data_IF_276638621302
#
_entry.id   IF_276638621302
#
_cell.length_a   1.000
_cell.length_b   1.000
_cell.length_c   1.000
_cell.angle_alpha   90.00
_cell.angle_beta   90.00
_cell.angle_gamma   90.00
#
_symmetry.space_group_name_H-M   'P 1'
#
loop_
_entity.id
_entity.type
_entity.pdbx_description
1 polymer ?
#
# COMPACT_ATOMS: atom_id res chain seq x y z
N UNK A 1 -34.62 -35.96 12.05
CA UNK A 1 -34.51 -36.65 11.01
C UNK A 1 -34.89 -36.27 9.34
N UNK A 2 -35.03 -35.26 8.54
CA UNK A 2 -36.03 -35.33 6.76
C UNK A 2 -35.05 -35.42 6.05
N UNK A 3 -35.17 -36.54 4.86
CA UNK A 3 -34.63 -36.69 4.05
C UNK A 3 -35.46 -36.54 2.84
N UNK A 4 -35.23 -35.28 2.18
CA UNK A 4 -35.70 -35.56 0.76
C UNK A 4 -34.66 -35.26 -0.54
N UNK A 5 -34.87 -36.37 -1.27
CA UNK A 5 -34.00 -35.90 -2.61
C UNK A 5 -34.82 -36.48 -3.98
N UNK A 6 -35.01 -35.35 -4.37
CA UNK A 6 -35.58 -35.67 -5.75
C UNK A 6 -36.20 -34.27 -6.86
N UNK A 7 -35.95 -34.24 -8.04
CA UNK A 7 -35.67 -34.83 -9.27
C UNK A 7 -35.68 -34.08 -10.46
N UNK A 8 -34.48 -33.84 -10.75
CA UNK A 8 -34.02 -33.86 -12.31
C UNK A 8 -34.53 -32.93 -13.23
N UNK A 9 -34.02 -32.83 -14.81
CA UNK A 9 -34.51 -31.68 -15.68
C UNK A 9 -35.17 -29.87 -15.50
N UNK A 10 -35.09 -29.46 -16.99
CA UNK A 10 -34.52 -29.66 -18.16
C UNK A 10 -34.00 -28.67 -18.52
N UNK A 11 -33.20 -29.20 -19.24
CA UNK A 11 -32.05 -28.58 -21.00
C UNK A 11 -33.07 -27.37 -22.13
N UNK A 12 -32.47 -26.18 -22.15
CA UNK A 12 -32.69 -25.59 -23.39
C UNK A 12 -30.98 -25.44 -23.93
N UNK A 13 -30.99 -26.09 -25.30
CA UNK A 13 -30.37 -25.63 -26.65
C UNK A 13 -30.61 -24.89 -27.46
N UNK A 14 -29.67 -23.76 -28.10
CA UNK A 14 -29.93 -23.04 -29.15
C UNK A 14 -28.73 -22.58 -29.58
N UNK A 15 -27.48 -23.08 -30.17
CA UNK A 15 -27.12 -23.01 -31.66
C UNK A 15 -27.32 -21.62 -31.93
N UNK A 16 -26.09 -20.93 -32.38
CA UNK A 16 -25.12 -20.95 -33.86
C UNK A 16 -25.50 -20.18 -34.98
N UNK A 17 -24.63 -18.96 -35.51
CA UNK A 17 -24.05 -19.13 -36.17
C UNK A 17 -23.84 -17.35 -36.58
N UNK A 18 -22.48 -17.16 -37.21
CA UNK A 18 -22.21 -15.99 -37.45
C UNK A 18 -20.59 -16.02 -37.88
N UNK A 19 -20.25 -15.92 -39.12
CA UNK A 19 -18.12 -16.13 -39.78
C UNK A 19 -17.71 -15.34 -40.08
N UNK A 20 -16.76 -15.18 -40.01
CA UNK A 20 -15.65 -14.42 -40.18
C UNK A 20 -15.18 -13.41 -41.35
N UNK A 21 -14.50 -12.52 -41.06
CA UNK A 21 -13.95 -11.96 -42.25
C UNK A 21 -12.33 -10.83 -41.16
N UNK A 22 -11.47 -11.48 -42.20
CA UNK A 22 -9.90 -10.48 -41.79
C UNK A 22 -9.60 -9.30 -42.73
N UNK A 23 -9.11 -8.03 -41.91
CA UNK A 23 -8.83 -7.11 -42.94
C UNK A 23 -7.57 -6.31 -42.14
N UNK A 24 -6.69 -6.59 -42.72
CA UNK A 24 -5.34 -5.61 -42.67
C UNK A 24 -5.44 -4.46 -43.95
N UNK A 25 -4.92 -3.21 -43.15
CA UNK A 25 -4.54 -2.17 -43.96
C UNK A 25 -3.41 -1.39 -43.07
N UNK A 26 -2.42 -1.08 -43.62
CA UNK A 26 -1.21 -0.05 -43.41
C UNK A 26 -1.69 1.10 -44.02
N UNK A 27 -1.88 2.26 -42.40
CA UNK A 27 -1.89 3.70 -43.37
C UNK A 27 -0.47 4.26 -42.52
N UNK A 28 0.26 4.53 -43.39
CA UNK A 28 1.28 5.51 -43.50
C UNK A 28 1.23 6.96 -43.39
N UNK A 29 1.60 7.33 -42.72
CA UNK A 29 1.68 9.57 -42.54
C UNK A 29 2.75 9.35 -41.72
N UNK A 30 3.70 9.92 -43.00
CA UNK A 30 4.82 11.23 -43.53
C UNK A 30 5.30 11.91 -42.33
N UNK A 31 6.31 12.11 -42.19
CA UNK A 31 7.45 12.84 -41.19
C UNK A 31 7.27 14.46 -42.10
N UNK A 32 6.86 15.17 -41.23
CA UNK A 32 6.82 17.52 -41.89
C UNK A 32 5.96 17.69 -40.53
N UNK A 33 6.37 18.75 -39.86
CA UNK A 33 8.19 19.45 -39.81
C UNK A 33 7.98 20.23 -38.57
N UNK A 34 9.14 20.73 -37.83
CA UNK A 34 9.13 21.60 -36.61
C UNK A 34 8.59 23.20 -36.96
N UNK A 35 8.06 23.29 -36.25
CA UNK A 35 7.98 24.97 -36.24
C UNK A 35 7.00 25.22 -34.60
N UNK A 36 8.13 26.31 -33.54
CA UNK A 36 7.54 26.89 -32.62
C UNK A 36 7.24 28.25 -32.97
N UNK A 37 5.85 28.12 -32.16
CA UNK A 37 5.42 29.56 -31.58
C UNK A 37 4.70 29.47 -30.10
N UNK A 38 5.13 30.82 -29.77
CA UNK A 38 4.21 31.12 -28.28
C UNK A 38 3.20 31.78 -28.46
N UNK A 39 2.30 31.41 -27.30
CA UNK A 39 1.49 31.94 -26.84
C UNK A 39 1.14 32.00 -25.62
N UNK A 40 1.08 33.29 -25.24
CA UNK A 40 1.29 33.52 -23.43
C UNK A 40 -0.36 33.87 -22.61
N UNK A 41 -0.27 34.14 -21.63
CA UNK A 41 -1.57 34.94 -21.00
C UNK A 41 -2.58 33.63 -20.08
N UNK A 42 -3.02 33.91 -19.12
CA UNK A 42 -2.94 34.46 -18.11
C UNK A 42 -3.86 34.20 -16.53
N UNK A 43 -2.95 34.37 -15.54
CA UNK A 43 -3.89 33.77 -13.94
C UNK A 43 -5.39 34.92 -13.88
N UNK A 44 -6.16 33.55 -13.01
CA UNK A 44 -7.15 33.78 -12.51
C UNK A 44 -7.81 32.48 -11.46
N UNK A 45 -6.65 32.30 -10.12
CA UNK A 45 -6.65 33.22 -8.93
C UNK A 45 -8.20 32.12 -8.08
N UNK A 46 -7.88 30.87 -7.62
CA UNK A 46 -9.29 30.19 -6.53
C UNK A 46 -8.05 30.12 -5.63
N UNK A 47 -8.23 30.91 -4.41
CA UNK A 47 -7.53 30.75 -3.19
C UNK A 47 -7.66 29.59 -2.52
N UNK A 48 -6.61 29.12 -2.21
CA UNK A 48 -5.85 28.09 -0.66
C UNK A 48 -4.85 27.70 -0.47
N UNK A 49 -4.91 29.12 0.67
CA UNK A 49 -4.21 29.51 1.46
C UNK A 49 -2.97 28.40 2.46
N UNK A 50 -2.03 28.06 1.99
CA UNK A 50 -1.51 27.03 2.93
C UNK A 50 0.03 27.32 2.36
N UNK A 51 0.95 27.35 3.12
CA UNK A 51 2.40 28.11 2.50
C UNK A 51 3.17 26.61 3.23
N UNK A 52 3.96 25.89 2.58
CA UNK A 52 5.32 25.93 2.14
C UNK A 52 6.12 25.44 1.18
N UNK A 53 6.84 26.39 0.33
CA UNK A 53 7.67 25.88 -0.72
C UNK A 53 8.66 24.53 -1.20
N UNK A 54 8.12 23.98 -1.85
CA UNK A 54 8.50 22.85 -2.19
C UNK A 54 9.62 23.14 -3.58
N UNK A 55 10.58 22.84 -3.25
CA UNK A 55 11.73 22.81 -4.03
C UNK A 55 11.78 21.26 -5.08
N UNK A 56 12.11 21.23 -6.41
CA UNK A 56 11.42 19.75 -6.76
C UNK A 56 11.35 18.15 -6.42
N UNK A 57 10.73 18.21 -6.30
CA UNK A 57 9.75 16.89 -5.58
C UNK A 57 10.89 16.26 -4.90
N UNK A 58 10.60 16.48 -3.48
CA UNK A 58 11.69 15.33 -2.87
C UNK A 58 11.05 14.01 -2.59
N UNK A 59 12.18 12.83 -3.53
CA UNK A 59 11.60 11.41 -3.61
C UNK A 59 11.89 10.69 -2.26
N UNK A 60 11.19 10.91 -1.24
CA UNK A 60 12.00 10.38 0.06
C UNK A 60 10.52 10.24 0.51
N UNK A 61 10.40 8.27 1.02
CA UNK A 61 9.39 7.86 1.66
C UNK A 61 8.65 8.43 2.56
N UNK A 62 7.63 8.40 2.47
CA UNK A 62 6.05 8.69 3.78
C UNK A 62 6.47 8.37 4.85
N UNK A 63 6.29 9.18 6.03
CA UNK A 63 6.42 8.79 7.54
C UNK A 63 5.03 8.08 7.99
N UNK A 64 4.69 7.03 8.30
CA UNK A 64 3.65 6.77 8.87
C UNK A 64 3.86 6.63 10.44
N UNK A 65 3.25 6.64 11.38
CA UNK A 65 2.95 6.62 12.94
C UNK A 65 1.46 5.87 13.14
N UNK A 66 1.12 4.85 14.24
CA UNK A 66 -0.21 4.08 13.53
C UNK A 66 -0.09 3.67 15.12
N UNK A 67 -1.54 3.53 15.73
CA UNK A 67 -1.78 2.43 16.73
C UNK A 67 -2.40 1.05 16.40
N UNK A 68 -2.18 0.27 17.25
CA UNK A 68 -2.86 -1.17 17.01
C UNK A 68 -3.93 -2.06 18.40
N UNK A 69 -4.67 -2.75 17.67
CA UNK A 69 -5.90 -3.82 18.20
C UNK A 69 -5.09 -4.37 19.62
N UNK A 70 -3.50 -4.44 18.97
CA UNK A 70 -2.55 -5.16 19.71
C UNK A 70 -1.46 -5.13 19.39
N UNK A 71 -0.56 -5.96 20.15
CA UNK A 71 1.05 -5.68 19.82
C UNK A 71 1.08 -6.69 18.69
N UNK A 72 1.36 -6.43 17.75
CA UNK A 72 2.04 -6.97 16.64
C UNK A 72 3.40 -6.24 15.95
N UNK A 73 4.08 -6.20 17.00
CA UNK A 73 5.48 -5.23 16.73
C UNK A 73 6.38 -5.52 15.87
N UNK A 74 7.01 -7.12 16.61
CA UNK A 74 7.39 -8.21 15.56
C UNK A 74 6.66 -8.83 14.45
N UNK A 75 5.48 -8.58 14.51
CA UNK A 75 4.65 -9.53 13.63
C UNK A 75 5.22 -9.05 11.48
N UNK A 76 4.88 -9.59 10.59
CA UNK A 76 5.18 -9.44 9.62
C UNK A 76 4.37 -8.80 8.82
N UNK A 77 4.64 -7.33 8.61
CA UNK A 77 3.62 -6.75 7.87
C UNK A 77 3.21 -7.24 5.98
N UNK A 78 2.07 -7.03 5.71
CA UNK A 78 1.86 -7.43 4.44
C UNK A 78 0.74 -6.16 4.16
N UNK A 79 0.65 -5.87 2.77
CA UNK A 79 -0.18 -4.59 1.85
C UNK A 79 -1.26 -5.67 1.55
N UNK A 80 -2.73 -5.68 1.52
CA UNK A 80 -3.65 -5.89 1.31
C UNK A 80 -4.29 -4.89 0.05
N UNK A 81 -5.18 -5.29 -0.82
CA UNK A 81 -6.05 -4.71 -1.93
C UNK A 81 -7.22 -3.99 -1.12
N UNK A 82 -7.72 -3.06 -1.46
CA UNK A 82 -8.52 -1.92 -0.60
C UNK A 82 -9.78 -3.00 -0.74
N UNK A 83 -9.96 -3.79 -0.86
CA UNK A 83 -11.17 -4.80 -0.55
C UNK A 83 -10.38 -5.48 0.84
N UNK A 84 -9.55 -5.88 0.85
CA UNK A 84 -8.70 -6.56 1.71
C UNK A 84 -9.12 -8.31 1.43
N UNK A 85 -9.06 -8.65 -0.03
CA UNK A 85 -9.55 -9.82 -0.29
C UNK A 85 -8.14 -10.78 -0.80
N UNK A 86 -6.82 -9.83 -0.68
CA UNK A 86 -5.64 -10.43 -1.39
C UNK A 86 -4.94 -9.34 -1.01
N UNK A 87 -3.37 -10.09 -0.54
CA UNK A 87 -2.21 -9.27 -0.88
C UNK A 87 -1.75 -9.21 -1.73
N UNK A 88 -1.42 -7.94 -2.04
CA UNK A 88 -0.87 -6.77 -3.04
C UNK A 88 0.45 -6.70 -2.71
N UNK A 89 1.46 -6.82 -1.55
CA UNK A 89 2.82 -6.80 -1.40
C UNK A 89 2.86 -6.98 0.35
N UNK A 90 3.99 -7.82 -0.08
CA UNK A 90 4.60 -8.51 0.73
C UNK A 90 6.18 -8.73 1.15
N UNK A 91 7.24 -8.51 2.10
CA UNK A 91 8.85 -8.29 2.01
C UNK A 91 9.27 -10.42 1.53
N UNK A 92 10.09 -9.52 1.09
CA UNK A 92 11.30 -10.93 0.81
C UNK A 92 11.88 -11.15 1.96
N UNK A 93 12.66 -12.36 2.57
CA UNK A 93 13.09 -12.60 4.22
C UNK A 93 13.87 -11.57 4.27
N UNK A 94 14.98 -10.66 3.60
CA UNK A 94 16.28 -9.91 3.69
C UNK A 94 15.61 -8.49 3.49
N UNK A 95 14.46 -8.16 3.22
CA UNK A 95 13.72 -6.56 2.90
C UNK A 95 13.77 -6.53 4.42
N UNK A 96 13.76 -7.91 5.47
CA UNK A 96 12.71 -7.46 6.79
C UNK A 96 14.51 -6.65 7.58
N UNK A 97 15.61 -6.74 7.03
CA UNK A 97 16.96 -5.99 7.73
C UNK A 97 16.95 -4.68 7.23
N UNK A 98 17.56 -3.59 7.95
CA UNK A 98 18.38 -2.41 7.42
C UNK A 98 19.89 -2.83 7.86
N UNK A 99 21.05 -2.97 7.27
CA UNK A 99 22.07 -3.84 7.10
C UNK A 99 21.98 -4.84 8.15
N UNK A 100 22.17 -5.17 9.40
CA UNK A 100 22.27 -6.31 9.92
C UNK A 100 20.94 -6.47 11.03
N UNK A 101 20.39 -5.40 10.95
CA UNK A 101 19.30 -5.64 12.25
C UNK A 101 17.88 -5.50 11.81
N UNK A 102 16.87 -6.30 12.42
CA UNK A 102 16.17 -6.41 12.13
C UNK A 102 15.02 -4.94 11.85
N UNK A 103 14.17 -4.30 10.65
CA UNK A 103 13.64 -2.99 11.24
C UNK A 103 12.27 -2.91 11.52
N UNK A 104 12.16 -3.43 12.96
CA UNK A 104 11.47 -3.28 13.79
C UNK A 104 10.34 -1.69 13.63
N UNK A 105 9.42 -1.57 13.90
CA UNK A 105 8.58 -0.55 14.11
C UNK A 105 9.08 -0.52 15.49
N UNK A 106 9.65 1.70 15.63
CA UNK A 106 10.26 2.15 16.52
C UNK A 106 8.82 2.45 17.69
N UNK A 107 8.81 2.09 18.95
CA UNK A 107 8.08 2.67 19.86
C UNK A 107 7.87 4.28 20.01
N UNK A 108 6.73 4.79 20.08
CA UNK A 108 6.51 6.19 20.27
C UNK A 108 5.76 6.37 22.08
N UNK A 109 5.59 7.47 22.04
CA UNK A 109 4.85 8.05 23.15
C UNK A 109 3.22 7.87 22.94
N UNK A 110 2.31 7.68 23.65
CA UNK A 110 0.85 7.56 24.07
C UNK A 110 0.64 6.20 23.11
N UNK A 111 1.41 5.09 22.98
CA UNK A 111 1.39 3.79 22.22
C UNK A 111 0.85 3.95 21.10
N UNK A 112 1.99 5.01 20.20
CA UNK A 112 1.97 5.01 18.80
C UNK A 112 2.95 4.23 18.44
N UNK A 113 3.52 3.98 17.41
CA UNK A 113 4.50 3.07 16.56
C UNK A 113 4.78 3.92 15.58
N UNK A 114 6.20 3.99 15.19
CA UNK A 114 6.90 4.46 14.15
C UNK A 114 7.08 3.26 12.56
N UNK A 115 6.43 3.73 11.29
CA UNK A 115 6.82 3.01 10.63
C UNK A 115 8.36 2.53 9.96
N UNK A 116 9.04 1.38 10.07
CA UNK A 116 10.46 1.77 9.25
C UNK A 116 10.42 0.72 8.27
N UNK A 117 9.15 0.12 7.89
CA UNK A 117 9.30 -1.25 6.42
C UNK A 117 8.58 -0.38 5.40
N UNK A 118 7.60 0.99 5.51
CA UNK A 118 7.01 1.27 4.47
C UNK A 118 5.27 0.55 4.43
N UNK A 119 4.65 0.19 5.58
CA UNK A 119 3.17 -0.06 5.53
C UNK A 119 2.10 0.78 5.39
N UNK A 120 1.57 0.69 5.20
CA UNK A 120 -0.21 1.91 4.85
C UNK A 120 -1.01 1.03 5.31
N UNK A 121 -2.39 2.07 5.17
CA UNK A 121 -3.56 1.66 5.96
C UNK A 121 -4.46 0.58 5.53
N UNK A 122 -3.99 0.09 4.59
CA UNK A 122 -4.23 -1.50 4.13
C UNK A 122 -3.50 -2.76 4.74
N UNK A 123 -2.36 -2.14 5.43
CA UNK A 123 -1.44 -2.89 6.38
C UNK A 123 -2.43 -4.60 6.69
N UNK A 124 -2.06 -5.65 6.87
CA UNK A 124 -2.46 -6.52 7.53
C UNK A 124 -0.92 -7.37 8.16
N UNK A 125 -1.02 -8.33 9.37
CA UNK A 125 -0.19 -8.72 9.55
C UNK A 125 -0.26 -10.01 10.10
N UNK A 126 0.78 -10.84 9.71
CA UNK A 126 1.02 -12.15 9.74
C UNK A 126 1.31 -12.85 11.40
N UNK A 127 1.19 -14.19 11.27
CA UNK A 127 1.75 -15.08 12.60
C UNK A 127 3.27 -15.07 12.10
N UNK A 128 3.82 -14.80 11.40
CA UNK A 128 5.17 -14.72 11.35
C UNK A 128 5.63 -13.70 11.95
N UNK A 129 6.73 -13.88 13.14
CA UNK A 129 7.50 -12.97 13.50
C UNK A 129 8.53 -12.56 12.70
N UNK A 130 9.37 -11.44 12.98
CA UNK A 130 10.37 -10.70 12.32
C UNK A 130 12.04 -11.84 12.05
N UNK A 131 11.86 -12.33 13.40
CA UNK A 131 12.83 -13.62 13.53
C UNK A 131 12.76 -14.85 12.60
N UNK A 132 11.44 -15.16 12.90
CA UNK A 132 11.41 -16.66 11.95
C UNK A 132 11.32 -16.81 10.72
N UNK A 133 10.30 -15.20 10.19
CA UNK A 133 10.64 -15.16 8.43
C UNK A 133 11.94 -14.68 7.55
N UNK A 134 12.91 -13.75 8.67
CA UNK A 134 13.65 -13.24 8.24
C UNK A 134 14.86 -14.63 7.53
N UNK A 135 14.76 -15.50 8.67
CA UNK A 135 15.29 -16.35 8.23
C UNK A 135 15.27 -17.85 7.42
N UNK A 136 14.30 -16.91 6.62
CA UNK A 136 13.68 -18.11 5.66
C UNK A 136 14.40 -17.83 4.26
N UNK A 137 14.39 -19.29 3.70
CA UNK A 137 15.42 -19.02 2.30
C UNK A 137 14.56 -18.25 1.11
N UNK A 138 13.03 -17.89 1.03
CA UNK A 138 12.62 -16.95 -0.07
C UNK A 138 11.68 -16.90 1.24
N UNK A 139 10.71 -16.06 0.32
CA UNK A 139 8.84 -15.75 1.00
C UNK A 139 8.11 -17.05 0.54
N UNK A 140 7.13 -17.26 1.79
CA UNK A 140 6.39 -18.35 1.65
C UNK A 140 5.04 -17.78 0.50
N UNK A 141 4.48 -19.28 -0.33
CA UNK A 141 3.74 -18.86 -1.17
C UNK A 141 2.66 -18.03 -0.54
N UNK A 142 1.52 -17.48 -1.90
CA UNK A 142 0.38 -16.87 -1.93
C UNK A 142 -0.39 -17.38 -0.81
N UNK A 143 -1.07 -18.65 -0.59
CA UNK A 143 -1.70 -19.48 0.02
C UNK A 143 -1.38 -19.29 1.38
N UNK A 144 0.13 -19.68 1.40
CA UNK A 144 0.47 -19.92 3.09
C UNK A 144 0.30 -18.68 4.02
N UNK A 145 0.58 -17.42 2.76
CA UNK A 145 0.79 -15.65 3.59
C UNK A 145 -0.86 -15.45 3.72
N UNK A 146 -1.21 -16.05 3.09
CA UNK A 146 -3.07 -15.45 3.21
C UNK A 146 -3.54 -16.59 4.43
N UNK A 147 -3.10 -17.82 4.68
CA UNK A 147 -3.50 -18.75 5.50
C UNK A 147 -2.91 -18.22 7.04
N UNK A 148 -1.71 -17.56 6.90
CA UNK A 148 -1.12 -17.00 8.05
C UNK A 148 -1.43 -15.64 8.39
N UNK A 149 -2.41 -14.89 7.92
CA UNK A 149 -3.07 -13.57 8.34
C UNK A 149 -3.20 -13.92 10.05
N UNK A 150 -2.57 -13.04 11.21
CA UNK A 150 -3.17 -12.62 12.27
C UNK A 150 -4.32 -12.00 12.54
N UNK A 151 -4.23 -10.27 12.19
CA UNK A 151 -4.88 -9.77 11.39
C UNK A 151 -5.04 -9.29 10.22
N UNK A 152 -6.30 -9.29 9.40
CA UNK A 152 -6.69 -8.35 8.54
C UNK A 152 -6.47 -6.67 8.64
N UNK A 153 -7.32 -6.57 9.81
CA UNK A 153 -7.82 -5.13 10.26
C UNK A 153 -6.82 -4.45 11.60
N UNK A 154 -5.78 -4.65 11.73
CA UNK A 154 -4.99 -4.58 12.89
C UNK A 154 -4.47 -3.53 13.02
N UNK A 155 -5.01 -1.69 12.88
CA UNK A 155 -4.94 -0.73 13.28
C UNK A 155 -6.24 -0.17 13.50
N UNK A 156 -5.91 0.50 14.57
CA UNK A 156 -6.74 1.71 15.25
C UNK A 156 -6.62 2.81 14.83
N UNK A 157 -5.36 3.39 14.60
CA UNK A 157 -5.20 4.99 13.70
C UNK A 157 -4.44 4.75 13.26
N UNK A 158 -3.72 5.27 12.01
CA UNK A 158 -3.12 5.90 11.10
C UNK A 158 -2.71 7.14 10.49
N UNK A 159 -1.60 8.04 10.96
CA UNK A 159 -1.33 8.76 10.34
C UNK A 159 -0.16 9.62 9.50
N UNK A 160 -0.23 9.94 8.55
CA UNK A 160 0.67 10.40 7.34
C UNK A 160 1.49 11.51 7.99
N UNK A 161 3.08 11.40 8.26
CA UNK A 161 3.73 13.06 9.39
C UNK A 161 5.13 13.45 8.20
N UNK A 162 4.42 13.67 7.13
CA UNK A 162 5.22 14.41 5.96
C UNK A 162 6.34 13.47 5.67
N UNK A 163 7.46 13.39 5.15
CA UNK A 163 8.30 12.78 4.79
C UNK A 163 9.48 12.56 5.46
N UNK A 164 10.70 11.33 5.18
CA UNK A 164 11.67 10.84 6.04
C UNK A 164 12.38 11.70 5.98
N UNK A 165 13.32 12.47 4.47
CA UNK A 165 13.90 13.49 4.81
C UNK A 165 13.39 15.23 5.54
N UNK A 166 12.24 15.25 5.53
CA UNK A 166 11.95 16.25 6.71
C UNK A 166 12.20 16.72 8.11
N UNK A 167 12.90 15.03 8.52
CA UNK A 167 13.16 14.78 10.00
C UNK A 167 14.86 14.90 10.09
N UNK A 168 15.35 15.44 10.98
CA UNK A 168 16.67 15.16 11.86
C UNK A 168 16.69 13.82 12.96
N UNK A 169 15.80 13.91 13.97
CA UNK A 169 15.44 13.26 14.43
C UNK A 169 14.19 12.85 14.62
N UNK A 170 14.10 11.62 14.12
CA UNK A 170 12.41 11.36 14.04
C UNK A 170 11.56 11.24 14.88
N UNK A 171 12.31 10.19 15.81
CA UNK A 171 12.12 9.99 17.08
C UNK A 171 11.14 11.19 18.21
N UNK A 172 12.42 11.73 18.43
CA UNK A 172 12.60 12.77 19.14
C UNK A 172 11.15 13.95 18.64
N UNK A 173 11.81 14.39 17.39
CA UNK A 173 10.56 15.19 16.31
C UNK A 173 8.97 14.45 16.81
N UNK A 174 8.51 13.24 16.75
CA UNK A 174 7.99 12.62 16.38
C UNK A 174 7.01 13.07 18.19
N UNK A 175 8.13 12.67 18.99
CA UNK A 175 7.08 11.76 20.28
C UNK A 175 7.47 13.82 21.04
N UNK A 176 7.93 14.65 20.61
CA UNK A 176 6.97 15.95 20.94
C UNK A 176 6.10 16.20 20.24
N UNK A 177 5.73 16.36 18.88
CA UNK A 177 4.53 16.21 18.35
C UNK A 177 3.21 15.79 18.82
N UNK A 178 3.14 14.81 19.08
CA UNK A 178 2.50 13.75 19.74
C UNK A 178 1.84 14.37 21.31
N UNK A 179 2.77 14.71 21.70
CA UNK A 179 2.85 15.56 22.98
C UNK A 179 1.70 16.71 23.27
N UNK A 180 2.56 17.52 22.05
CA UNK A 180 1.82 18.55 21.65
C UNK A 180 0.37 18.26 21.09
N UNK A 181 -0.55 17.39 20.89
CA UNK A 181 -1.91 16.67 20.10
C UNK A 181 -1.70 17.40 19.17
N UNK A 182 -0.75 17.22 17.90
CA UNK A 182 -0.71 17.58 16.93
C UNK A 182 -1.98 16.57 15.88
N UNK A 183 -1.98 15.42 16.65
CA UNK A 183 -3.29 14.16 16.18
C UNK A 183 -4.42 14.61 16.59
N UNK A 184 -4.88 15.42 17.32
CA UNK A 184 -6.41 16.33 18.06
C UNK A 184 -6.68 17.19 17.17
N UNK A 185 -6.73 17.77 15.71
CA UNK A 185 -6.58 18.66 14.67
C UNK A 185 -7.30 18.30 13.45
#
# INVERSE_FOLDING_TARGET
MIKYKLVVSVLILCLLLGVSACGTSKKQSKKENVKTEEISMNQQDTRKDLIMGGSPASTSPVVYIYKMKADYSNLVPVIMDGGRSRIVSYPHPKDLFRGKELCLPTPLVQGYWLDNRGIGPNVAFLTYTYEEYSKLPVAPSMEDLLANIADKYPLLEIHACGRRADYKDIVSELNEKISEGFLQK
#
